data_IF_565165513686
#
_entry.id   IF_565165513686
#
_cell.length_a   1.000
_cell.length_b   1.000
_cell.length_c   1.000
_cell.angle_alpha   90.00
_cell.angle_beta   90.00
_cell.angle_gamma   90.00
#
_symmetry.space_group_name_H-M   'P 1'
#
loop_
_entity.id
_entity.type
_entity.pdbx_description
1 polymer ?
#
# COMPACT_ATOMS: atom_id res chain seq x y z
N UNK A 1 -16.63 30.30 -9.81
CA UNK A 1 -16.20 28.91 -10.37
C UNK A 1 -17.46 28.44 -10.87
N UNK A 2 -17.62 27.41 -12.12
CA UNK A 2 -18.92 26.99 -12.42
C UNK A 2 -18.83 25.68 -10.96
N UNK A 3 -20.72 25.64 -10.82
CA UNK A 3 -21.16 24.33 -9.93
C UNK A 3 -20.41 22.92 -10.53
N UNK A 4 -20.08 22.33 -9.83
CA UNK A 4 -19.43 20.76 -10.31
C UNK A 4 -21.26 19.98 -9.39
N UNK A 5 -21.55 19.58 -10.97
CA UNK A 5 -22.41 18.76 -10.72
C UNK A 5 -22.06 17.22 -11.17
N UNK A 6 -22.74 16.25 -10.57
CA UNK A 6 -22.55 14.75 -10.75
C UNK A 6 -22.42 14.46 -12.20
N UNK A 7 -21.61 13.50 -12.74
CA UNK A 7 -21.78 13.45 -14.21
C UNK A 7 -22.74 12.18 -14.49
N UNK A 8 -22.94 11.50 -13.47
CA UNK A 8 -23.82 10.30 -13.48
C UNK A 8 -24.07 9.72 -12.09
N UNK A 9 -25.62 8.89 -11.69
CA UNK A 9 -25.85 8.35 -10.92
C UNK A 9 -26.02 7.00 -10.56
N UNK A 10 -25.69 6.58 -9.89
CA UNK A 10 -25.86 5.16 -9.88
C UNK A 10 -26.73 4.64 -8.32
N UNK A 11 -27.50 3.52 -8.14
CA UNK A 11 -28.00 2.57 -7.08
C UNK A 11 -27.05 2.46 -6.00
N UNK A 12 -27.60 3.04 -4.82
CA UNK A 12 -26.75 2.98 -3.27
C UNK A 12 -26.18 1.17 -2.96
N UNK A 13 -27.24 0.39 -3.52
CA UNK A 13 -26.25 -0.84 -3.00
C UNK A 13 -25.27 -1.53 -3.82
N UNK A 14 -25.29 -0.92 -5.65
CA UNK A 14 -24.10 -1.25 -6.32
C UNK A 14 -22.70 -0.23 -6.00
N UNK A 15 -23.04 0.89 -6.03
CA UNK A 15 -21.80 1.96 -5.08
C UNK A 15 -21.40 1.10 -3.97
N UNK A 16 -22.17 0.58 -2.90
CA UNK A 16 -21.63 -0.55 -1.62
C UNK A 16 -20.96 -1.39 -1.87
N UNK A 17 -21.41 -1.84 -2.68
CA UNK A 17 -20.78 -3.88 -2.99
C UNK A 17 -19.12 -3.06 -3.75
N UNK A 18 -19.14 -2.36 -4.51
CA UNK A 18 -18.33 -2.08 -5.35
C UNK A 18 -17.12 -1.03 -4.67
N UNK A 19 -17.85 -0.28 -3.86
CA UNK A 19 -16.74 0.04 -2.49
C UNK A 19 -16.09 -0.93 -1.28
N UNK A 20 -16.97 -1.78 -1.16
CA UNK A 20 -16.11 -2.79 -0.21
C UNK A 20 -15.73 -3.58 -1.04
N UNK A 21 -15.77 -3.87 -2.62
CA UNK A 21 -15.03 -4.90 -3.04
C UNK A 21 -13.73 -4.44 -3.39
N UNK A 22 -13.57 -2.94 -3.42
CA UNK A 22 -11.96 -2.09 -3.87
C UNK A 22 -11.49 -2.09 -2.77
N UNK A 23 -12.47 -1.43 -1.60
CA UNK A 23 -11.48 -1.80 -0.05
C UNK A 23 -10.80 -2.98 0.25
N UNK A 24 -11.83 -3.92 -0.09
CA UNK A 24 -10.41 -5.27 0.15
C UNK A 24 -9.52 -5.48 -1.03
N UNK A 25 -9.59 -4.95 -2.16
CA UNK A 25 -8.34 -5.26 -2.81
C UNK A 25 -7.11 -4.14 -2.74
N UNK A 26 -7.34 -2.87 -1.83
CA UNK A 26 -6.23 -2.39 -1.37
C UNK A 26 -5.67 -2.97 -0.36
N UNK A 27 -6.64 -3.89 0.96
CA UNK A 27 -6.00 -4.61 1.99
C UNK A 27 -5.18 -5.65 1.22
N UNK A 28 -5.60 -6.48 0.35
CA UNK A 28 -4.64 -7.29 -0.46
C UNK A 28 -3.58 -6.56 -0.91
N UNK A 29 -3.35 -5.47 -1.40
CA UNK A 29 -2.48 -5.19 -1.98
C UNK A 29 -1.65 -4.51 -1.28
N UNK A 30 -1.61 -4.07 -0.05
CA UNK A 30 -0.87 -3.72 1.16
C UNK A 30 -0.29 -5.42 1.43
N UNK A 31 -1.18 -6.05 2.04
CA UNK A 31 -0.60 -7.30 2.36
C UNK A 31 0.18 -8.03 1.37
N UNK A 32 0.22 -8.02 0.02
CA UNK A 32 1.43 -9.08 -0.39
C UNK A 32 2.27 -8.03 -0.73
N UNK A 33 2.51 -6.68 -0.79
CA UNK A 33 3.57 -5.87 -0.63
C UNK A 33 4.35 -5.88 0.66
N UNK A 34 3.78 -5.78 1.92
CA UNK A 34 4.56 -6.34 2.97
C UNK A 34 5.16 -7.75 3.34
N UNK A 35 4.18 -8.93 2.49
CA UNK A 35 4.55 -10.03 2.46
C UNK A 35 5.96 -9.97 1.79
N UNK A 36 5.64 -10.00 0.31
CA UNK A 36 7.32 -9.61 -0.14
C UNK A 36 8.16 -9.34 0.50
N UNK A 37 8.11 -7.71 0.89
CA UNK A 37 9.37 -7.32 1.97
C UNK A 37 9.76 -8.16 3.24
N UNK A 38 8.70 -9.01 3.96
CA UNK A 38 9.05 -9.72 5.39
C UNK A 38 10.25 -10.43 5.61
N UNK A 39 10.75 -11.13 3.96
CA UNK A 39 11.87 -12.19 3.62
C UNK A 39 13.49 -10.78 3.84
N UNK A 40 13.50 -9.94 3.58
CA UNK A 40 14.43 -8.60 3.50
C UNK A 40 14.17 -7.52 2.06
N UNK A 41 13.33 -6.60 2.85
CA UNK A 41 12.87 -5.78 1.63
C UNK A 41 14.42 -4.75 0.62
N UNK A 42 14.08 -3.94 0.45
CA UNK A 42 15.01 -3.03 -0.76
C UNK A 42 15.66 -2.04 0.68
N UNK A 43 17.03 -2.01 -0.14
CA UNK A 43 17.72 -0.83 0.56
C UNK A 43 17.31 0.61 0.47
N UNK A 44 17.40 1.48 1.71
CA UNK A 44 17.34 2.70 1.76
C UNK A 44 18.08 3.41 0.46
N UNK A 45 18.35 4.41 -0.04
CA UNK A 45 19.25 4.83 -0.51
C UNK A 45 19.55 5.91 0.28
N UNK A 46 21.04 6.63 0.09
CA UNK A 46 21.36 7.84 1.14
C UNK A 46 20.60 9.07 1.26
N UNK A 47 20.11 9.52 0.22
CA UNK A 47 19.13 10.23 -0.10
C UNK A 47 18.06 10.52 0.31
N UNK A 48 17.39 9.03 1.35
CA UNK A 48 16.04 8.47 1.33
C UNK A 48 15.64 7.77 0.36
N UNK A 49 14.27 7.36 0.22
CA UNK A 49 13.57 6.37 -0.51
C UNK A 49 14.42 5.48 -1.15
N UNK A 50 13.29 4.94 -2.32
CA UNK A 50 14.03 3.64 -3.06
C UNK A 50 14.58 3.94 -4.40
N UNK A 51 15.56 3.11 -4.72
CA UNK A 51 16.27 2.78 -6.25
C UNK A 51 14.67 2.95 -7.00
N UNK A 52 15.10 3.45 -8.69
CA UNK A 52 14.26 3.23 -9.47
C UNK A 52 14.33 1.72 -10.02
N UNK A 53 15.17 0.95 -9.48
CA UNK A 53 15.17 -0.69 -9.99
C UNK A 53 14.41 -1.27 -8.97
N UNK A 54 14.41 -1.30 -7.83
CA UNK A 54 14.03 -1.64 -6.64
C UNK A 54 12.28 -1.32 -6.55
N UNK A 55 12.23 -0.09 -6.98
CA UNK A 55 10.27 0.29 -7.59
C UNK A 55 9.71 -0.58 -8.60
N UNK A 56 10.65 -0.81 -9.75
CA UNK A 56 10.75 -1.67 -11.16
C UNK A 56 10.32 -2.80 -10.37
N UNK A 57 11.06 -3.61 -9.55
CA UNK A 57 11.12 -4.80 -9.10
C UNK A 57 9.57 -5.03 -8.64
N UNK A 58 8.95 -4.26 -7.53
CA UNK A 58 7.93 -4.26 -6.78
C UNK A 58 6.80 -4.07 -7.61
N UNK A 59 6.58 -3.11 -8.86
CA UNK A 59 5.66 -3.02 -9.68
C UNK A 59 5.23 -4.31 -10.27
N UNK A 60 6.54 -5.35 -10.45
CA UNK A 60 6.29 -6.76 -11.43
C UNK A 60 5.76 -7.63 -10.59
N UNK A 61 6.32 -7.77 -9.34
CA UNK A 61 5.79 -8.27 -8.22
C UNK A 61 4.76 -8.19 -7.75
N UNK A 62 4.02 -7.27 -7.82
CA UNK A 62 2.13 -6.86 -7.59
C UNK A 62 1.75 -6.80 -8.89
N UNK A 63 1.85 -6.74 -10.19
CA UNK A 63 1.17 -6.50 -11.07
C UNK A 63 0.61 -5.43 -11.34
N UNK A 64 1.75 -4.46 -10.88
CA UNK A 64 1.07 -2.90 -11.07
C UNK A 64 1.96 -2.09 -11.84
N UNK A 65 1.44 -1.15 -12.44
CA UNK A 65 2.51 0.18 -12.53
C UNK A 65 2.93 0.79 -12.05
N UNK A 66 4.38 1.55 -12.70
CA UNK A 66 5.12 1.53 -11.31
C UNK A 66 4.59 2.70 -10.64
N UNK A 67 4.20 3.83 -10.91
CA UNK A 67 3.35 4.99 -10.43
C UNK A 67 1.92 4.77 -9.28
N UNK A 68 1.26 3.36 -9.56
CA UNK A 68 0.62 2.68 -8.64
C UNK A 68 1.14 2.28 -7.37
N UNK A 69 2.39 1.44 -7.73
CA UNK A 69 2.93 0.61 -6.55
C UNK A 69 3.81 1.37 -5.57
N UNK A 70 4.12 2.99 -6.65
CA UNK A 70 4.75 3.70 -5.79
C UNK A 70 4.05 4.37 -4.55
N UNK A 71 2.72 4.31 -5.15
CA UNK A 71 1.59 4.79 -4.36
C UNK A 71 1.10 4.12 -2.99
N UNK A 72 1.11 2.79 -3.53
CA UNK A 72 1.17 1.63 -2.39
C UNK A 72 1.70 1.46 -1.16
N UNK A 73 3.39 1.82 -1.56
CA UNK A 73 4.49 1.90 -1.03
C UNK A 73 4.31 2.98 0.24
N UNK A 74 4.11 3.85 -0.24
CA UNK A 74 3.99 5.54 0.35
C UNK A 74 2.65 5.55 0.90
N UNK A 75 1.98 5.05 0.69
CA UNK A 75 0.56 4.49 1.97
C UNK A 75 0.89 3.57 2.69
N UNK A 76 1.81 2.56 2.89
CA UNK A 76 1.74 1.47 3.71
C UNK A 76 3.20 2.21 4.54
N UNK A 77 4.11 3.17 4.17
CA UNK A 77 4.49 4.18 5.04
C UNK A 77 3.70 4.91 6.26
N UNK A 78 3.46 5.96 5.41
CA UNK A 78 1.87 6.78 5.64
C UNK A 78 0.97 5.96 7.03
N UNK A 79 0.42 4.61 6.76
CA UNK A 79 0.23 4.05 7.63
C UNK A 79 1.03 3.50 8.55
N UNK A 80 2.01 3.73 8.99
CA UNK A 80 2.95 3.24 10.01
C UNK A 80 3.27 1.30 9.66
N UNK A 81 2.76 0.93 8.61
CA UNK A 81 2.88 -0.58 8.23
C UNK A 81 4.32 -0.66 8.11
N UNK A 82 5.33 0.07 7.15
CA UNK A 82 6.23 0.03 6.81
C UNK A 82 7.46 1.35 7.06
N UNK A 83 8.29 0.58 7.61
CA UNK A 83 9.44 1.34 7.87
C UNK A 83 10.65 1.05 7.40
N UNK A 84 12.21 2.00 7.72
CA UNK A 84 13.35 1.73 7.63
C UNK A 84 13.90 1.06 8.82
N UNK A 85 14.22 0.01 8.83
CA UNK A 85 14.66 -0.51 9.75
C UNK A 85 15.89 -0.48 10.61
N UNK A 86 16.52 0.98 10.43
CA UNK A 86 17.01 1.57 11.54
C UNK A 86 18.60 1.52 11.01
N UNK A 87 19.05 0.16 10.42
CA UNK A 87 20.26 -0.94 10.78
C UNK A 87 21.38 -0.30 9.59
N UNK A 88 22.63 -0.49 10.08
CA UNK A 88 23.54 0.13 9.49
C UNK A 88 23.80 -0.14 7.80
N UNK A 89 22.92 -0.58 7.12
CA UNK A 89 22.28 -0.70 5.55
C UNK A 89 20.64 -0.77 6.03
N UNK A 90 20.40 -0.02 6.12
CA UNK A 90 18.75 0.01 6.60
C UNK A 90 18.62 -0.04 5.11
N UNK A 91 17.09 -1.10 5.35
CA UNK A 91 16.30 -1.54 4.81
C UNK A 91 14.70 -1.25 5.05
N UNK A 92 14.04 -0.86 3.55
CA UNK A 92 12.68 -1.08 4.21
C UNK A 92 11.88 -2.54 4.54
N UNK A 93 11.32 -2.53 5.77
CA UNK A 93 10.57 -3.90 6.11
C UNK A 93 9.41 -3.92 6.85
N UNK A 94 8.33 -4.51 7.13
CA UNK A 94 7.51 -4.36 7.81
C UNK A 94 7.53 -3.78 9.21
N UNK A 95 6.95 -2.91 9.54
CA UNK A 95 6.77 -2.73 11.39
C UNK A 95 6.06 -3.64 12.65
N UNK A 96 6.52 -4.03 13.36
CA UNK A 96 5.45 -4.47 14.52
C UNK A 96 4.26 -4.55 14.09
N UNK A 97 3.89 -3.00 13.95
CA UNK A 97 2.37 -2.46 13.95
C UNK A 97 1.92 -3.31 12.80
N UNK A 98 2.56 -4.19 11.02
CA UNK A 98 1.87 -4.65 10.29
C UNK A 98 1.25 -6.04 11.19
N UNK A 99 1.91 -6.59 12.06
CA UNK A 99 1.89 -8.14 12.70
C UNK A 99 0.07 -7.58 13.34
N UNK A 100 -0.26 -6.71 13.99
CA UNK A 100 -1.56 -6.41 14.97
C UNK A 100 -2.26 -5.38 13.80
N UNK A 101 -2.02 -5.19 12.89
CA UNK A 101 -2.91 -4.89 11.96
C UNK A 101 -3.27 -6.04 11.26
N UNK A 102 -2.50 -7.14 10.77
CA UNK A 102 -3.01 -8.73 9.70
C UNK A 102 -4.07 -8.99 10.59
N UNK A 103 -3.97 -9.27 12.56
CA UNK A 103 -5.22 -9.53 12.92
C UNK A 103 -6.28 -9.21 13.15
N UNK A 104 -6.52 -7.98 12.56
CA UNK A 104 -7.84 -7.32 12.72
C UNK A 104 -8.81 -7.66 11.46
N UNK A 105 -10.03 -7.55 11.97
CA UNK A 105 -11.63 -7.91 10.91
C UNK A 105 -10.91 -6.94 9.48
N UNK A 106 -11.44 -6.93 8.01
CA UNK A 106 -11.06 -6.12 7.13
C UNK A 106 -11.91 -4.62 7.04
N UNK A 107 -12.72 -4.58 7.61
CA UNK A 107 -13.22 -3.22 8.30
C UNK A 107 -12.34 -2.23 9.50
N UNK A 108 -11.75 -2.72 9.95
CA UNK A 108 -10.97 -2.50 11.73
C UNK A 108 -9.93 -1.93 10.56
N UNK A 109 -8.86 -2.80 9.45
CA UNK A 109 -8.19 -2.72 8.47
C UNK A 109 -8.10 -1.54 7.82
N UNK A 110 -9.18 -1.58 7.41
CA UNK A 110 -9.62 -0.26 6.44
C UNK A 110 -9.86 1.38 7.60
N UNK A 111 -10.05 0.81 8.47
CA UNK A 111 -10.54 2.47 9.17
C UNK A 111 -9.44 3.35 9.40
#
# INVERSE_FOLDING_TARGET
>A
PPAVTASAAHPAPVVDATAAGQAYTALATVEELLKDWDEGGPNVLRAGGLSVRDLKRTAVALDLPEPVAAFWVELAYAAGLLASDGEVDERYAATPAYDDWRELPPADRWA
#
